data_IF_302343931014
#
_entry.id   IF_302343931014
#
_cell.length_a   1.000
_cell.length_b   1.000
_cell.length_c   1.000
_cell.angle_alpha   90.00
_cell.angle_beta   90.00
_cell.angle_gamma   90.00
#
_symmetry.space_group_name_H-M   'P 1'
#
loop_
_entity.id
_entity.type
_entity.pdbx_description
1 polymer ?
#
# COMPACT_ATOMS: atom_id res chain seq x y z
N UNK A 1 0.41 43.48 45.75
CA UNK A 1 1.73 43.81 46.03
C UNK A 1 1.86 45.19 44.93
N UNK A 2 2.00 46.11 45.72
CA UNK A 2 2.69 47.69 45.20
C UNK A 2 4.15 48.32 45.32
N UNK A 3 4.74 47.31 46.27
CA UNK A 3 6.44 47.85 46.77
C UNK A 3 6.89 47.48 46.24
N UNK A 4 6.86 46.09 45.50
CA UNK A 4 7.80 45.78 44.08
C UNK A 4 7.96 46.62 43.06
N UNK A 5 6.65 47.46 42.68
CA UNK A 5 6.62 48.09 41.38
C UNK A 5 7.40 49.52 41.54
N UNK A 6 7.74 49.40 39.86
CA UNK A 6 9.19 50.71 39.77
C UNK A 6 8.53 51.89 38.89
N UNK A 7 8.19 52.61 39.52
CA UNK A 7 7.71 53.65 38.34
C UNK A 7 8.83 54.49 37.74
N UNK A 8 9.06 54.64 36.39
CA UNK A 8 9.72 55.58 35.61
C UNK A 8 9.90 56.79 35.78
N UNK A 9 9.51 57.19 36.38
CA UNK A 9 9.34 58.75 37.34
C UNK A 9 8.86 58.82 38.48
N UNK A 10 9.65 60.02 39.08
CA UNK A 10 9.10 59.69 40.34
C UNK A 10 7.41 60.49 41.06
N UNK A 11 7.13 59.15 41.69
CA UNK A 11 5.37 59.84 41.66
C UNK A 11 5.42 59.53 43.64
N UNK A 12 4.45 60.45 44.00
CA UNK A 12 4.43 60.61 45.26
C UNK A 12 3.49 59.45 46.59
N UNK A 13 2.57 58.41 45.41
CA UNK A 13 1.83 57.46 46.27
C UNK A 13 2.14 56.49 44.98
N UNK A 14 3.22 55.54 45.31
CA UNK A 14 3.60 54.27 44.16
C UNK A 14 2.05 53.66 43.67
N UNK A 15 1.59 53.11 45.04
CA UNK A 15 0.38 52.05 44.97
C UNK A 15 -1.11 53.09 43.55
N UNK A 16 -1.14 53.97 43.54
CA UNK A 16 -1.97 54.88 43.17
C UNK A 16 -1.46 54.43 41.69
N UNK A 17 -0.07 54.75 41.46
CA UNK A 17 1.39 54.85 40.07
C UNK A 17 0.46 53.64 39.33
N UNK A 18 0.76 52.66 40.19
CA UNK A 18 0.45 51.05 39.53
C UNK A 18 -0.35 51.27 38.99
N UNK A 19 -1.97 51.52 39.59
CA UNK A 19 -3.42 50.98 39.21
C UNK A 19 -3.31 51.95 38.19
N UNK A 20 -2.82 53.06 37.42
CA UNK A 20 -3.03 53.96 36.44
C UNK A 20 -2.08 53.24 35.63
N UNK A 21 -0.75 52.85 35.63
CA UNK A 21 0.05 52.21 34.81
C UNK A 21 -0.58 51.33 34.05
N UNK A 22 -1.39 50.46 35.23
CA UNK A 22 -2.11 49.18 35.30
C UNK A 22 -3.27 49.11 33.87
N UNK A 23 -3.81 50.10 34.74
CA UNK A 23 -5.19 50.67 33.75
C UNK A 23 -4.63 51.14 31.93
N UNK A 24 -3.78 51.77 32.15
CA UNK A 24 -3.47 52.34 31.16
C UNK A 24 -3.02 50.90 29.74
N UNK A 25 -2.36 50.49 29.86
CA UNK A 25 -1.58 49.53 29.77
C UNK A 25 -2.94 48.53 29.27
N UNK A 26 -3.99 48.27 30.12
CA UNK A 26 -4.92 47.64 29.73
C UNK A 26 -5.79 47.86 28.65
N UNK A 27 -6.11 49.45 29.07
CA UNK A 27 -6.84 50.03 28.34
C UNK A 27 -5.64 50.54 26.50
N UNK A 28 -4.45 49.91 26.66
CA UNK A 28 -3.78 49.67 25.32
C UNK A 28 -3.88 48.79 24.71
N UNK A 29 -3.78 47.58 26.21
CA UNK A 29 -3.96 46.14 24.99
C UNK A 29 -5.21 45.76 24.57
N UNK A 30 -6.00 46.55 25.01
CA UNK A 30 -7.47 46.40 24.34
C UNK A 30 -7.69 46.99 23.05
N UNK A 31 -7.29 48.47 23.01
CA UNK A 31 -6.71 49.18 21.61
C UNK A 31 -6.01 48.50 20.27
N UNK A 32 -5.39 47.49 20.98
CA UNK A 32 -4.80 46.47 19.89
C UNK A 32 -5.36 45.24 19.27
N UNK A 33 -5.73 44.95 20.23
CA UNK A 33 -6.71 43.84 20.48
C UNK A 33 -8.29 44.05 19.22
N UNK A 34 -9.04 45.20 19.40
CA UNK A 34 -9.35 45.64 18.59
C UNK A 34 -9.01 46.41 17.54
N UNK A 35 -7.97 46.74 16.94
CA UNK A 35 -7.38 47.49 15.78
C UNK A 35 -7.23 46.44 15.25
N UNK A 36 -7.90 46.58 13.77
CA UNK A 36 -7.89 46.48 12.53
C UNK A 36 -6.92 46.15 11.58
N UNK A 37 -6.02 44.88 10.82
CA UNK A 37 -4.91 44.90 10.28
C UNK A 37 -4.98 45.39 9.07
N UNK A 38 -4.06 46.97 8.50
CA UNK A 38 -4.35 48.05 7.66
C UNK A 38 -4.19 46.99 6.24
N UNK A 39 -3.14 45.64 6.37
CA UNK A 39 -3.02 45.00 5.02
C UNK A 39 -3.55 43.60 5.49
N UNK A 40 -4.62 43.01 4.60
CA UNK A 40 -5.09 41.61 4.43
C UNK A 40 -3.44 40.75 4.08
N UNK A 41 -3.53 40.08 5.19
CA UNK A 41 -2.24 38.83 5.09
C UNK A 41 -2.82 37.10 5.49
N UNK A 42 -4.05 37.66 4.74
CA UNK A 42 -4.62 36.02 4.56
C UNK A 42 -4.24 35.56 3.01
N UNK A 43 -4.21 34.21 3.00
CA UNK A 43 -3.54 33.69 1.80
C UNK A 43 -4.49 33.43 0.98
N UNK A 44 -4.21 33.56 -0.72
CA UNK A 44 -5.27 33.90 -2.14
C UNK A 44 -6.13 32.99 -2.08
N UNK A 45 -7.20 32.72 -2.60
CA UNK A 45 -7.84 31.49 -2.89
C UNK A 45 -7.36 30.55 -3.14
N UNK A 46 -7.40 29.34 -2.78
CA UNK A 46 -6.96 28.30 -3.72
C UNK A 46 -7.76 27.66 -4.64
N UNK A 47 -7.80 27.06 -6.17
CA UNK A 47 -8.64 26.46 -6.46
C UNK A 47 -8.05 24.94 -7.16
N UNK A 48 -9.37 24.47 -6.62
CA UNK A 48 -9.12 22.65 -6.73
C UNK A 48 -8.94 22.05 -7.96
N UNK A 49 -9.09 23.22 -8.87
CA UNK A 49 -8.45 22.65 -10.50
C UNK A 49 -7.31 22.73 -10.66
N UNK A 50 -6.63 23.76 -10.43
CA UNK A 50 -5.00 23.54 -10.66
C UNK A 50 -4.27 22.69 -9.68
N UNK A 51 -5.01 22.04 -8.99
CA UNK A 51 -4.21 20.91 -7.73
C UNK A 51 -4.78 19.37 -8.58
N UNK A 52 -5.72 19.38 -9.07
CA UNK A 52 -6.59 18.49 -9.48
C UNK A 52 -7.14 18.27 -10.96
N UNK A 53 -6.49 16.98 -11.80
CA UNK A 53 -7.08 16.98 -13.03
C UNK A 53 -8.26 16.35 -13.05
N UNK A 54 -9.48 16.95 -13.09
CA UNK A 54 -10.62 16.74 -13.01
C UNK A 54 -11.32 15.40 -14.09
N UNK A 55 -10.32 15.80 -15.25
CA UNK A 55 -11.00 15.38 -16.46
C UNK A 55 -9.57 13.70 -16.57
N UNK A 56 -8.74 14.01 -15.79
CA UNK A 56 -8.27 12.55 -15.96
C UNK A 56 -8.66 11.48 -14.87
N UNK A 57 -9.31 12.02 -13.86
CA UNK A 57 -9.68 11.55 -12.92
C UNK A 57 -11.73 11.34 -13.31
N UNK A 58 -12.02 11.48 -13.78
CA UNK A 58 -13.53 11.03 -14.78
C UNK A 58 -13.07 10.31 -15.91
N UNK A 59 -11.93 10.25 -16.66
CA UNK A 59 -11.91 9.14 -17.06
C UNK A 59 -11.40 8.16 -16.96
N UNK A 60 -10.74 7.94 -15.27
CA UNK A 60 -10.34 6.85 -15.06
C UNK A 60 -11.57 6.40 -14.46
N UNK A 61 -12.17 6.81 -13.96
CA UNK A 61 -13.73 5.85 -13.00
C UNK A 61 -14.34 5.56 -14.40
N UNK A 62 -14.64 6.44 -15.37
CA UNK A 62 -15.33 5.69 -16.57
C UNK A 62 -14.92 4.28 -17.09
N UNK A 63 -13.21 4.34 -17.03
CA UNK A 63 -12.46 2.66 -17.57
C UNK A 63 -12.69 2.04 -16.23
N UNK A 64 -13.03 2.51 -15.39
CA UNK A 64 -13.02 1.28 -13.86
C UNK A 64 -14.55 1.11 -14.27
N UNK A 65 -15.36 1.47 -14.46
CA UNK A 65 -16.80 1.63 -14.57
C UNK A 65 -17.38 -0.26 -15.77
N UNK A 66 -16.46 0.15 -16.74
CA UNK A 66 -16.75 -0.46 -17.55
C UNK A 66 -15.53 -2.16 -17.66
N UNK A 67 -14.98 -1.97 -16.92
CA UNK A 67 -13.84 -3.21 -16.57
C UNK A 67 -14.63 -3.91 -15.11
N UNK A 68 -15.75 -3.17 -14.22
CA UNK A 68 -16.34 -3.77 -13.50
C UNK A 68 -17.35 -4.18 -14.07
N UNK A 69 -18.44 -3.67 -15.07
CA UNK A 69 -19.50 -4.34 -15.74
C UNK A 69 -19.24 -5.67 -16.46
N UNK A 70 -17.90 -5.25 -17.21
CA UNK A 70 -17.49 -6.39 -17.85
C UNK A 70 -16.80 -7.61 -17.46
N UNK A 71 -16.17 -7.76 -15.72
CA UNK A 71 -15.97 -8.34 -15.20
C UNK A 71 -17.23 -9.15 -14.21
N UNK A 72 -18.33 -8.23 -13.94
CA UNK A 72 -19.50 -8.74 -13.95
C UNK A 72 -20.11 -9.31 -14.83
N UNK A 73 -20.20 -9.39 -15.59
CA UNK A 73 -20.71 -10.57 -17.15
C UNK A 73 -20.38 -11.66 -17.61
N UNK A 74 -18.61 -11.90 -17.18
CA UNK A 74 -18.18 -12.50 -17.69
C UNK A 74 -18.24 -13.70 -16.28
N UNK A 75 -18.21 -13.35 -14.60
CA UNK A 75 -18.81 -14.20 -13.43
C UNK A 75 -20.12 -14.45 -14.08
N UNK A 76 -20.77 -13.70 -14.48
CA UNK A 76 -22.25 -14.69 -14.62
C UNK A 76 -22.43 -15.74 -15.57
N UNK A 77 -21.87 -15.32 -16.93
CA UNK A 77 -21.23 -16.28 -17.76
C UNK A 77 -20.51 -17.40 -17.23
N UNK A 78 -19.56 -17.33 -16.29
CA UNK A 78 -18.92 -18.77 -15.98
C UNK A 78 -19.28 -19.48 -14.45
N UNK A 79 -20.44 -18.49 -14.05
CA UNK A 79 -21.35 -19.19 -13.32
C UNK A 79 -22.48 -20.00 -13.94
N UNK A 80 -22.89 -19.43 -14.93
CA UNK A 80 -23.82 -20.03 -15.62
C UNK A 80 -22.96 -21.03 -15.99
N UNK A 81 -22.00 -21.36 -16.88
CA UNK A 81 -21.06 -22.50 -17.23
C UNK A 81 -20.91 -23.57 -16.20
N UNK A 82 -20.60 -23.59 -14.86
CA UNK A 82 -19.77 -23.99 -14.05
C UNK A 82 -20.99 -25.11 -13.21
N UNK A 83 -22.57 -23.94 -13.32
CA UNK A 83 -23.80 -24.68 -13.01
C UNK A 83 -24.13 -25.48 -13.71
N UNK A 84 -24.45 -25.25 -15.03
CA UNK A 84 -24.97 -26.35 -16.40
C UNK A 84 -24.42 -27.06 -16.87
N UNK A 85 -22.91 -27.11 -16.36
CA UNK A 85 -21.91 -28.51 -16.42
C UNK A 85 -21.73 -28.36 -18.24
N UNK A 86 -22.06 -27.44 -18.43
CA UNK A 86 -21.90 -27.56 -20.32
C UNK A 86 -22.50 -28.71 -21.16
N UNK A 87 -23.81 -28.71 -21.40
CA UNK A 87 -24.68 -29.31 -22.16
C UNK A 87 -24.16 -28.84 -23.81
N UNK A 88 -23.21 -29.68 -24.06
CA UNK A 88 -22.54 -29.31 -25.53
C UNK A 88 -23.69 -30.25 -26.44
N UNK A 89 -24.61 -28.97 -27.04
CA UNK A 89 -25.18 -29.85 -28.18
C UNK A 89 -24.73 -30.50 -29.46
N UNK A 90 -23.31 -30.03 -29.38
CA UNK A 90 -22.40 -30.29 -30.46
C UNK A 90 -21.50 -31.44 -30.75
N UNK A 91 -22.19 -32.95 -30.27
CA UNK A 91 -21.05 -33.43 -29.87
C UNK A 91 -21.73 -34.28 -31.46
N UNK A 92 -20.65 -33.89 -32.09
CA UNK A 92 -20.59 -34.43 -33.66
C UNK A 92 -19.97 -36.04 -33.31
N UNK A 93 -20.44 -37.34 -33.10
CA UNK A 93 -19.49 -38.53 -33.29
C UNK A 93 -19.05 -38.29 -34.64
N UNK A 94 -18.07 -37.38 -35.17
CA UNK A 94 -17.73 -37.39 -36.56
C UNK A 94 -16.31 -37.76 -36.46
N UNK A 95 -15.68 -39.42 -37.09
CA UNK A 95 -14.82 -39.64 -36.97
C UNK A 95 -13.87 -38.88 -38.37
N UNK A 96 -12.89 -38.33 -38.11
CA UNK A 96 -12.97 -37.22 -39.07
C UNK A 96 -11.64 -38.13 -40.04
N UNK A 97 -12.71 -38.70 -41.37
CA UNK A 97 -11.98 -40.04 -41.92
C UNK A 97 -10.56 -39.12 -43.19
N UNK A 98 -9.83 -39.02 -42.54
CA UNK A 98 -8.56 -38.53 -43.27
C UNK A 98 -7.88 -39.70 -43.90
N UNK A 99 -7.30 -39.46 -45.26
CA UNK A 99 -6.50 -40.29 -46.55
C UNK A 99 -4.93 -40.69 -45.46
N UNK A 100 -4.51 -39.87 -44.75
CA UNK A 100 -3.29 -39.68 -44.29
C UNK A 100 -3.10 -39.98 -42.49
N UNK A 101 -4.00 -40.62 -42.42
CA UNK A 101 -4.52 -40.91 -40.67
C UNK A 101 -3.53 -42.45 -40.59
N UNK A 102 -3.77 -43.07 -41.40
CA UNK A 102 -2.61 -44.23 -41.67
C UNK A 102 -0.85 -43.78 -41.65
N UNK A 103 -0.67 -43.22 -42.47
CA UNK A 103 0.89 -42.86 -42.33
C UNK A 103 0.83 -42.23 -40.74
N UNK A 104 0.36 -41.12 -40.59
CA UNK A 104 0.35 -40.08 -39.24
C UNK A 104 0.73 -41.08 -37.97
N UNK A 105 -0.33 -42.27 -38.05
CA UNK A 105 -0.63 -43.23 -37.12
C UNK A 105 1.13 -44.25 -36.82
N UNK A 106 1.31 -44.63 -37.91
CA UNK A 106 3.15 -44.97 -38.61
C UNK A 106 3.95 -44.19 -37.98
N UNK A 107 3.81 -42.96 -38.46
CA UNK A 107 4.96 -41.72 -37.78
C UNK A 107 4.65 -41.75 -36.48
N UNK A 108 3.77 -41.57 -35.60
CA UNK A 108 3.62 -40.95 -34.40
C UNK A 108 4.16 -42.35 -33.61
N UNK A 109 3.74 -43.57 -33.97
CA UNK A 109 4.53 -44.84 -33.51
C UNK A 109 6.03 -44.96 -33.33
N UNK A 110 6.47 -44.07 -34.75
CA UNK A 110 7.96 -44.34 -34.82
C UNK A 110 8.49 -43.48 -34.27
N UNK A 111 8.39 -41.81 -33.93
CA UNK A 111 8.44 -41.26 -32.77
C UNK A 111 8.44 -41.61 -31.53
N UNK A 112 6.96 -41.96 -31.11
CA UNK A 112 7.25 -42.43 -29.76
C UNK A 112 8.26 -43.85 -29.32
N UNK A 113 8.24 -44.42 -30.20
CA UNK A 113 9.40 -45.96 -30.09
C UNK A 113 10.79 -45.05 -30.13
N UNK A 114 11.15 -44.01 -30.77
CA UNK A 114 12.88 -43.44 -30.87
C UNK A 114 12.68 -42.24 -29.63
N UNK A 115 11.61 -41.95 -29.26
CA UNK A 115 11.52 -40.98 -27.71
C UNK A 115 11.83 -42.00 -26.38
N UNK A 116 11.07 -42.99 -26.80
CA UNK A 116 11.19 -43.67 -25.30
C UNK A 116 12.80 -44.50 -25.56
N UNK A 117 13.26 -44.66 -26.76
CA UNK A 117 14.56 -45.41 -26.59
C UNK A 117 15.96 -44.17 -26.02
N UNK A 118 15.60 -42.77 -26.42
CA UNK A 118 16.15 -41.88 -26.11
C UNK A 118 16.27 -41.47 -24.51
N UNK A 119 14.77 -41.68 -23.73
CA UNK A 119 14.17 -41.42 -22.55
C UNK A 119 15.19 -42.99 -21.97
N UNK A 120 15.15 -43.96 -22.25
CA UNK A 120 16.29 -45.15 -21.87
C UNK A 120 17.79 -44.73 -21.26
N UNK A 121 17.88 -44.00 -22.63
CA UNK A 121 19.69 -43.82 -22.73
C UNK A 121 19.47 -43.02 -21.91
N UNK A 122 19.12 -41.39 -21.86
CA UNK A 122 18.98 -40.37 -20.77
C UNK A 122 19.18 -40.78 -19.24
N UNK A 123 17.85 -41.94 -18.88
CA UNK A 123 17.90 -42.46 -17.66
C UNK A 123 19.19 -43.13 -17.48
N UNK A 124 19.63 -44.00 -18.35
CA UNK A 124 20.85 -45.30 -18.08
C UNK A 124 22.25 -44.20 -18.06
N UNK A 125 22.12 -43.09 -19.14
CA UNK A 125 23.45 -42.59 -18.76
C UNK A 125 23.69 -42.07 -17.34
N UNK A 126 25.19 -42.87 -16.75
CA UNK A 126 25.33 -41.93 -16.02
C UNK A 126 26.19 -40.99 -16.06
N UNK A 127 26.26 -39.56 -15.16
CA UNK A 127 26.68 -38.39 -15.45
C UNK A 127 28.09 -38.59 -15.36
N UNK A 128 28.44 -37.31 -16.02
CA UNK A 128 30.06 -38.06 -16.46
C UNK A 128 31.08 -37.35 -15.16
N UNK A 129 29.89 -36.01 -14.30
CA UNK A 129 30.97 -35.26 -13.98
C UNK A 129 30.24 -35.40 -12.39
N UNK A 130 30.44 -36.22 -10.93
CA UNK A 130 30.13 -36.63 -9.71
C UNK A 130 29.74 -35.03 -9.24
N UNK A 131 28.97 -34.39 -8.53
CA UNK A 131 28.77 -33.12 -7.79
C UNK A 131 29.94 -33.29 -6.28
N UNK A 132 30.11 -34.18 -5.86
CA UNK A 132 31.01 -34.64 -5.09
C UNK A 132 32.84 -34.32 -5.40
N UNK A 133 33.26 -35.00 -6.56
CA UNK A 133 34.85 -34.39 -6.86
C UNK A 133 34.35 -33.26 -7.02
N UNK A 134 33.65 -32.66 -7.80
CA UNK A 134 33.65 -30.73 -8.18
C UNK A 134 33.99 -30.32 -7.09
N UNK A 135 32.83 -30.57 -5.72
CA UNK A 135 32.85 -29.85 -4.31
C UNK A 135 34.56 -29.99 -3.65
N UNK A 136 34.95 -31.10 -3.91
CA UNK A 136 36.42 -31.53 -3.41
C UNK A 136 37.41 -30.37 -4.06
N UNK A 137 37.20 -30.41 -5.52
CA UNK A 137 37.90 -29.88 -6.53
C UNK A 137 38.14 -28.22 -6.26
N UNK A 138 36.87 -27.63 -6.35
CA UNK A 138 36.34 -26.43 -6.01
C UNK A 138 37.11 -26.16 -4.44
N UNK A 139 36.53 -26.95 -3.44
CA UNK A 139 37.48 -26.84 -2.49
C UNK A 139 38.86 -26.61 -2.22
N UNK A 140 39.55 -27.31 -3.18
CA UNK A 140 41.21 -27.53 -3.12
C UNK A 140 41.49 -25.82 -4.21
N UNK A 141 40.59 -25.86 -4.80
CA UNK A 141 41.43 -24.54 -5.50
C UNK A 141 40.63 -23.60 -4.86
N UNK A 142 40.04 -23.13 -3.88
CA UNK A 142 39.50 -22.46 -3.03
C UNK A 142 40.94 -21.88 -1.76
N UNK A 143 41.17 -23.22 -1.38
CA UNK A 143 42.42 -23.50 -0.78
C UNK A 143 43.82 -22.81 -1.25
N UNK A 144 44.27 -23.00 -2.54
CA UNK A 144 44.75 -22.92 -3.39
C UNK A 144 45.00 -21.58 -3.37
N UNK A 145 43.98 -21.07 -4.21
CA UNK A 145 43.62 -19.36 -4.26
C UNK A 145 44.04 -19.03 -2.68
N UNK A 146 43.76 -19.22 -1.76
CA UNK A 146 44.18 -18.88 -0.02
C UNK A 146 45.40 -18.75 0.23
N UNK A 147 45.98 -19.56 -0.19
CA UNK A 147 47.36 -19.74 -0.12
C UNK A 147 48.38 -18.79 -1.04
N UNK A 148 48.03 -18.55 -2.48
CA UNK A 148 48.56 -17.42 -3.20
C UNK A 148 48.08 -16.27 -3.30
N UNK A 149 47.07 -15.90 -2.59
CA UNK A 149 46.60 -14.77 -1.82
C UNK A 149 47.82 -13.68 -0.98
N UNK A 150 47.54 -12.45 -1.15
CA UNK A 150 48.67 -11.54 -1.01
C UNK A 150 47.36 -10.70 0.51
N UNK A 151 46.31 -10.71 0.45
CA UNK A 151 45.64 -10.53 1.47
C UNK A 151 44.19 -11.22 1.60
N UNK A 152 43.80 -11.45 2.50
CA UNK A 152 42.83 -12.37 3.45
C UNK A 152 41.18 -11.84 2.42
N UNK A 153 41.19 -13.21 1.36
CA UNK A 153 39.50 -13.27 0.73
C UNK A 153 38.79 -13.54 1.69
N UNK A 154 37.58 -13.14 1.99
CA UNK A 154 36.71 -13.14 2.93
C UNK A 154 36.04 -12.38 3.49
N UNK A 155 36.52 -10.88 3.65
CA UNK A 155 36.18 -9.84 3.64
C UNK A 155 34.56 -9.27 3.36
N UNK A 156 33.71 -9.43 1.95
CA UNK A 156 32.74 -9.25 1.59
C UNK A 156 31.68 -10.36 2.09
N UNK A 157 32.18 -11.64 2.13
CA UNK A 157 30.83 -12.57 2.90
C UNK A 157 30.71 -12.08 3.88
N UNK A 158 31.40 -11.08 5.07
CA UNK A 158 31.27 -10.55 6.21
C UNK A 158 30.22 -9.44 6.16
N UNK A 159 30.49 -8.60 4.86
CA UNK A 159 29.76 -8.08 4.33
C UNK A 159 28.19 -8.19 3.99
N UNK A 160 28.05 -9.40 3.68
CA UNK A 160 26.35 -9.87 3.04
C UNK A 160 25.88 -10.48 4.17
N UNK A 161 26.34 -11.20 4.88
CA UNK A 161 25.98 -11.63 6.30
C UNK A 161 25.56 -10.56 7.09
N UNK A 162 25.96 -9.24 7.29
CA UNK A 162 25.89 -7.66 7.79
C UNK A 162 24.69 -7.23 7.30
N UNK A 163 24.58 -7.14 5.95
CA UNK A 163 23.41 -6.59 5.20
C UNK A 163 21.80 -7.33 5.54
N UNK A 164 22.35 -8.75 5.33
CA UNK A 164 20.90 -9.87 5.68
C UNK A 164 20.50 -9.41 6.46
N UNK A 165 21.22 -9.58 8.18
CA UNK A 165 20.74 -9.29 9.40
C UNK A 165 20.68 -7.96 9.79
N UNK A 166 20.59 -6.88 9.14
CA UNK A 166 20.12 -5.68 8.74
C UNK A 166 18.68 -5.38 8.36
N UNK A 167 18.69 -6.13 7.11
CA UNK A 167 17.33 -6.70 6.14
C UNK A 167 16.67 -6.93 6.81
N UNK A 168 16.86 -8.20 7.80
CA UNK A 168 15.38 -9.29 8.29
C UNK A 168 15.15 -8.13 9.78
N UNK A 169 16.27 -6.99 10.57
CA UNK A 169 15.61 -6.53 11.88
C UNK A 169 14.95 -5.07 11.54
N UNK A 170 15.53 -4.28 9.91
CA UNK A 170 14.27 -3.49 9.83
C UNK A 170 12.56 -3.95 9.17
N UNK A 171 12.57 -5.20 8.53
CA UNK A 171 11.42 -5.89 8.17
C UNK A 171 10.22 -6.60 9.34
N UNK A 172 11.36 -6.56 10.12
CA UNK A 172 10.71 -6.80 11.73
C UNK A 172 10.25 -5.82 12.09
N UNK A 173 11.03 -4.35 11.98
CA UNK A 173 10.28 -3.45 13.05
C UNK A 173 8.98 -2.81 12.19
N UNK A 174 9.25 -2.76 10.54
CA UNK A 174 8.27 -2.82 9.98
C UNK A 174 6.77 -3.10 9.90
N UNK A 175 6.91 -4.72 9.82
CA UNK A 175 5.82 -5.59 10.17
C UNK A 175 5.39 -4.85 11.77
N UNK A 176 6.69 -4.41 13.00
CA UNK A 176 5.63 -4.30 14.36
C UNK A 176 4.70 -2.91 13.95
N UNK A 177 5.85 -1.80 13.66
CA UNK A 177 5.03 -0.38 13.02
C UNK A 177 3.35 -0.77 12.34
N UNK A 178 3.90 -1.93 11.60
CA UNK A 178 2.33 -1.43 11.01
C UNK A 178 1.44 -2.59 11.69
N UNK A 179 1.65 -3.10 13.03
CA UNK A 179 0.34 -3.93 13.49
C UNK A 179 0.42 -2.74 14.75
N UNK A 180 1.34 -1.70 14.93
CA UNK A 180 0.74 -0.57 16.03
C UNK A 180 0.03 0.63 15.21
N UNK A 181 0.38 0.62 14.27
CA UNK A 181 -1.13 1.39 13.34
C UNK A 181 -2.40 0.61 12.84
N UNK A 182 -2.34 -0.48 12.95
CA UNK A 182 -3.54 -1.42 13.01
C UNK A 182 -4.01 -1.27 14.12
N UNK A 183 -3.74 -1.41 15.40
CA UNK A 183 -4.07 -1.89 16.70
C UNK A 183 -4.83 -0.07 17.11
N UNK A 184 -4.07 1.21 16.91
CA UNK A 184 -4.18 2.45 17.13
C UNK A 184 -6.11 2.71 16.25
N UNK A 185 -5.90 1.69 14.96
CA UNK A 185 -6.96 2.00 13.95
C UNK A 185 -7.93 1.32 14.69
N UNK A 186 -8.13 0.41 15.39
CA UNK A 186 -9.35 -0.26 15.92
C UNK A 186 -9.78 0.38 17.11
N UNK A 187 -8.81 1.30 18.08
CA UNK A 187 -9.27 1.60 19.09
C UNK A 187 -10.46 2.84 18.45
N UNK A 188 -10.09 3.74 17.62
CA UNK A 188 -10.49 4.54 16.76
C UNK A 188 -12.06 4.69 16.26
N UNK A 189 -12.46 3.44 15.88
CA UNK A 189 -13.41 2.76 15.49
C UNK A 189 -14.92 2.47 16.46
N UNK A 190 -14.36 2.63 17.85
CA UNK A 190 -15.07 2.28 19.04
C UNK A 190 -15.75 2.62 19.26
N UNK A 191 -15.52 4.12 19.33
CA UNK A 191 -16.11 5.84 19.95
C UNK A 191 -17.80 6.02 18.90
N UNK A 192 -18.03 5.37 17.54
CA UNK A 192 -19.54 6.31 16.85
C UNK A 192 -20.44 5.22 17.24
N UNK A 193 -21.09 5.22 18.36
CA UNK A 193 -22.56 4.91 18.58
C UNK A 193 -22.98 6.04 18.72
N UNK A 194 -22.67 7.08 19.45
CA UNK A 194 -24.01 8.52 19.05
C UNK A 194 -24.02 9.64 18.44
N UNK A 195 -22.91 9.32 17.06
CA UNK A 195 -23.68 10.40 16.39
C UNK A 195 -24.41 9.79 15.04
N UNK A 196 -24.75 8.48 15.35
CA UNK A 196 -25.83 7.63 13.75
C UNK A 196 -27.32 7.91 15.18
N UNK A 197 -27.15 7.76 16.16
CA UNK A 197 -28.75 8.30 17.37
C UNK A 197 -29.13 10.03 17.08
N UNK A 198 -27.91 10.46 17.19
CA UNK A 198 -28.16 11.98 17.00
C UNK A 198 -28.88 12.70 15.15
N UNK A 199 -27.87 11.78 14.32
CA UNK A 199 -28.74 11.98 13.37
C UNK A 199 -30.29 11.27 13.11
N UNK A 200 -30.45 9.95 13.22
CA UNK A 200 -31.62 9.58 13.41
C UNK A 200 -32.46 10.39 14.02
N UNK A 201 -32.37 10.98 15.11
CA UNK A 201 -33.58 12.03 16.05
C UNK A 201 -33.61 13.17 14.70
N UNK A 202 -32.68 13.80 14.47
CA UNK A 202 -32.74 14.82 13.69
C UNK A 202 -33.72 14.79 11.97
N UNK A 203 -33.56 13.62 11.80
CA UNK A 203 -34.31 12.93 10.49
C UNK A 203 -35.57 13.02 10.75
N UNK A 204 -35.87 12.63 12.15
CA UNK A 204 -37.29 12.23 12.82
C UNK A 204 -37.97 13.25 12.85
N UNK A 205 -37.20 14.44 13.30
CA UNK A 205 -37.74 16.02 13.78
C UNK A 205 -38.33 17.08 12.18
N UNK A 206 -37.40 16.44 11.14
CA UNK A 206 -37.50 16.69 9.92
C UNK A 206 -39.03 16.37 9.02
N UNK A 207 -39.10 15.25 9.26
CA UNK A 207 -39.95 14.11 8.79
C UNK A 207 -41.56 14.98 9.41
N UNK A 208 -41.46 14.81 10.83
CA UNK A 208 -42.56 15.75 11.32
C UNK A 208 -43.22 17.06 11.49
N UNK A 209 -41.90 17.67 11.15
CA UNK A 209 -42.20 19.07 10.71
C UNK A 209 -42.71 19.14 9.44
N UNK A 210 -42.52 18.18 8.33
CA UNK A 210 -42.74 18.20 6.91
C UNK A 210 -44.25 17.90 6.50
N UNK A 211 -45.01 16.75 7.77
CA UNK A 211 -46.20 16.77 7.78
C UNK A 211 -47.06 17.66 8.46
N UNK A 212 -46.99 18.39 8.92
CA UNK A 212 -47.82 19.48 10.08
C UNK A 212 -47.91 20.62 8.71
N UNK A 213 -47.08 20.31 7.55
CA UNK A 213 -47.18 21.71 6.69
C UNK A 213 -48.06 21.74 5.27
N UNK A 214 -48.96 20.54 5.55
CA UNK A 214 -49.67 20.24 4.48
C UNK A 214 -51.17 20.25 5.40
#
# INVERSE_FOLDING_TARGET
MHRSYQPILPCGNKYLQQKWDKATYEEHKRKIQISKPVVDTSTPQTYGHLHLKLRKLKLEKDRLSIIERENRLLLEKMSRIMRTKGRIDNKNEYEPKSLNRERREREFRKVSQENHAILERIMNCKPQYTVQKWNEEWQKAENYMNSIARYPRGLCKLQDQKELKLKKTTSERDRKKKRDLKDRCVTNKAEEPEEEELIHQIKNQVMITKEKIQ
#
